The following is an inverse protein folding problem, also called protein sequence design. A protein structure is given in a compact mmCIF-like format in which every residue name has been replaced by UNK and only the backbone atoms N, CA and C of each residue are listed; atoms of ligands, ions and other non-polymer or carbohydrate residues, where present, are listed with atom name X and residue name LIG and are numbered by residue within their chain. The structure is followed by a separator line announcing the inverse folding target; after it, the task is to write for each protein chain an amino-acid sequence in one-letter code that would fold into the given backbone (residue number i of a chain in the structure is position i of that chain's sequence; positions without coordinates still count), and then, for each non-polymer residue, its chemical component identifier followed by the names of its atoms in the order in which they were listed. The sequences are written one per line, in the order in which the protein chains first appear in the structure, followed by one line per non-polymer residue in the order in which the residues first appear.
data_IF_135934361711
#
_entry.id   IF_135934361711
#
_cell.length_a   1.000
_cell.length_b   1.000
_cell.length_c   1.000
_cell.angle_alpha   90.00
_cell.angle_beta   90.00
_cell.angle_gamma   90.00
#
_symmetry.space_group_name_H-M   'P 1'
#
loop_
_entity.id
_entity.type
_entity.pdbx_description
1 polymer ?
#
# COMPACT_ATOMS: atom_id res chain seq x y z
N UNK A 1 -26.07 17.70 18.04
CA UNK A 1 -25.81 16.96 16.85
C UNK A 1 -24.70 16.90 16.69
N UNK A 2 -23.66 15.72 17.09
CA UNK A 2 -23.76 14.44 17.70
C UNK A 2 -22.56 14.46 18.86
N UNK A 3 -22.67 14.12 19.89
CA UNK A 3 -22.09 14.08 21.24
C UNK A 3 -22.15 11.98 21.50
N UNK A 4 -20.86 11.74 21.60
CA UNK A 4 -20.68 10.52 22.27
C UNK A 4 -19.04 10.44 22.80
N UNK A 5 -18.75 11.06 24.11
CA UNK A 5 -18.14 9.99 25.61
C UNK A 5 -17.30 8.65 25.40
N UNK A 6 -16.32 8.53 25.63
CA UNK A 6 -15.56 9.15 27.23
C UNK A 6 -15.78 7.82 27.61
N UNK A 7 -14.47 6.99 28.08
CA UNK A 7 -14.53 6.23 29.47
C UNK A 7 -12.93 5.74 29.55
N UNK A 8 -12.55 5.89 30.91
CA UNK A 8 -11.22 5.93 31.41
C UNK A 8 -10.73 5.02 32.13
N UNK A 9 -9.23 5.06 32.11
CA UNK A 9 -8.51 4.69 33.45
C UNK A 9 -8.47 2.60 33.22
N UNK A 10 -7.06 2.75 33.57
CA UNK A 10 -6.55 1.54 34.53
C UNK A 10 -6.31 0.27 33.71
N UNK A 11 -4.99 -0.23 34.01
CA UNK A 11 -3.25 -0.43 34.42
C UNK A 11 -3.10 -1.31 34.79
N UNK A 12 -1.95 -1.31 33.79
CA UNK A 12 -0.29 -2.39 34.14
C UNK A 12 -0.77 -3.56 33.36
N UNK A 13 1.07 -3.97 33.12
CA UNK A 13 0.58 -5.24 32.38
C UNK A 13 1.98 -5.41 31.51
N UNK A 14 3.18 -5.13 31.26
CA UNK A 14 4.31 -6.27 31.12
C UNK A 14 4.48 -6.75 29.90
N UNK A 15 6.15 -6.13 29.52
CA UNK A 15 6.62 -7.23 28.42
C UNK A 15 6.53 -7.17 26.78
N UNK A 16 7.37 -6.18 26.37
CA UNK A 16 7.65 -6.50 24.96
C UNK A 16 8.95 -7.80 24.61
N UNK A 17 9.12 -8.11 23.78
CA UNK A 17 9.77 -7.94 22.62
C UNK A 17 9.42 -7.85 20.98
N UNK A 18 9.62 -7.21 20.06
CA UNK A 18 9.60 -6.62 18.70
C UNK A 18 9.36 -8.27 18.14
N UNK A 19 8.78 -8.01 17.18
CA UNK A 19 9.28 -8.97 15.73
C UNK A 19 9.21 -7.96 14.74
N UNK A 20 10.22 -7.58 14.08
CA UNK A 20 11.19 -7.08 12.39
C UNK A 20 10.28 -8.03 11.54
N UNK A 21 8.69 -7.47 10.93
CA UNK A 21 8.11 -7.53 9.54
C UNK A 21 7.94 -6.11 8.54
N UNK A 22 8.72 -6.26 7.94
CA UNK A 22 8.22 -5.24 6.87
C UNK A 22 7.56 -4.70 6.68
N UNK A 23 7.23 -3.59 6.89
CA UNK A 23 5.65 -2.91 6.42
C UNK A 23 6.57 -1.36 5.96
N UNK A 24 6.93 -1.66 4.24
CA UNK A 24 7.43 -0.82 3.90
C UNK A 24 5.96 0.08 3.01
N UNK A 25 5.74 0.94 3.00
CA UNK A 25 4.90 1.89 3.21
C UNK A 25 4.56 2.40 1.39
N UNK A 26 3.97 1.89 0.86
CA UNK A 26 3.91 1.88 -0.90
C UNK A 26 3.24 3.47 -1.20
N UNK A 27 4.40 3.99 -0.47
CA UNK A 27 4.16 5.56 -0.78
C UNK A 27 5.28 6.15 -1.24
N UNK A 28 5.86 6.41 -2.57
CA UNK A 28 7.14 7.29 -3.18
C UNK A 28 6.12 8.43 -3.41
N UNK A 29 6.54 9.62 -2.89
CA UNK A 29 5.91 10.82 -3.73
C UNK A 29 7.12 11.05 -4.66
N UNK A 30 7.15 10.55 -6.02
CA UNK A 30 8.32 10.63 -6.84
C UNK A 30 7.59 11.16 -8.19
N UNK A 31 7.69 11.59 -8.58
CA UNK A 31 6.93 12.09 -10.45
C UNK A 31 5.49 12.57 -10.34
N UNK A 32 5.45 13.96 -8.98
CA UNK A 32 4.79 14.59 -9.99
C UNK A 32 5.86 15.84 -10.27
N UNK A 33 6.11 15.85 -11.79
CA UNK A 33 6.84 16.87 -12.22
C UNK A 33 6.30 18.02 -11.90
N UNK A 34 6.24 18.50 -10.48
CA UNK A 34 5.82 20.23 -10.64
C UNK A 34 6.61 20.98 -11.84
N UNK A 35 5.95 21.56 -12.32
CA UNK A 35 6.89 22.92 -13.25
C UNK A 35 7.51 23.36 -11.95
N UNK A 36 9.04 23.14 -12.24
CA UNK A 36 9.83 24.18 -11.07
C UNK A 36 9.24 25.59 -11.50
N UNK A 37 8.61 26.20 -10.41
CA UNK A 37 7.84 27.93 -10.82
C UNK A 37 9.69 28.48 -10.36
N UNK A 38 10.29 28.74 -11.03
CA UNK A 38 11.38 29.56 -10.80
C UNK A 38 10.66 30.89 -10.01
N UNK A 39 10.47 30.57 -8.75
CA UNK A 39 10.18 31.92 -7.96
C UNK A 39 11.20 32.85 -8.01
N UNK A 40 11.20 34.03 -9.15
CA UNK A 40 12.16 34.82 -8.62
C UNK A 40 12.10 35.30 -7.27
N UNK A 41 12.74 34.71 -6.51
CA UNK A 41 13.46 35.83 -4.91
C UNK A 41 13.83 37.42 -5.47
N UNK A 42 12.47 37.48 -5.47
CA UNK A 42 12.21 39.22 -5.17
C UNK A 42 12.52 39.31 -3.66
N UNK A 43 13.60 39.39 -3.16
CA UNK A 43 14.62 40.19 -2.38
C UNK A 43 13.43 41.38 -2.19
N UNK A 44 13.32 41.95 -0.81
CA UNK A 44 12.29 43.15 -0.52
C UNK A 44 13.02 44.28 -0.58
N UNK A 45 13.54 44.86 -2.21
CA UNK A 45 13.61 45.78 -2.43
C UNK A 45 12.75 45.94 -4.03
N UNK A 46 11.28 46.64 -3.64
CA UNK A 46 10.63 47.56 -4.19
C UNK A 46 11.47 48.57 -5.24
N UNK A 47 11.86 47.95 -6.32
CA UNK A 47 12.72 48.99 -7.57
C UNK A 47 11.98 50.10 -6.94
N UNK A 48 12.46 51.38 -6.49
CA UNK A 48 11.94 52.86 -6.28
C UNK A 48 12.17 53.61 -7.59
N UNK A 49 12.60 53.06 -8.29
CA UNK A 49 12.79 53.70 -9.50
C UNK A 49 12.57 53.15 -10.56
N UNK A 50 11.48 54.14 -11.21
CA UNK A 50 10.63 54.43 -12.69
C UNK A 50 11.91 54.32 -13.39
N UNK A 51 11.93 53.31 -14.55
CA UNK A 51 12.78 53.53 -15.72
C UNK A 51 12.83 54.55 -16.34
N UNK A 52 13.35 55.54 -16.75
CA UNK A 52 13.87 57.01 -17.07
C UNK A 52 12.99 57.10 -18.65
N UNK A 53 12.63 55.94 -19.21
CA UNK A 53 11.73 55.93 -20.11
C UNK A 53 10.08 56.29 -19.76
N UNK A 54 10.01 55.40 -18.80
CA UNK A 54 8.33 55.21 -18.06
C UNK A 54 8.19 56.81 -17.21
N UNK A 55 9.05 57.28 -16.91
CA UNK A 55 9.45 58.76 -16.08
C UNK A 55 9.39 59.49 -17.02
N UNK A 56 9.69 59.62 -18.18
CA UNK A 56 9.76 60.19 -19.05
C UNK A 56 8.19 60.58 -19.81
N UNK A 57 8.26 59.73 -20.23
CA UNK A 57 6.31 59.52 -20.63
C UNK A 57 5.26 60.03 -19.73
N UNK A 58 5.60 60.02 -18.09
CA UNK A 58 4.74 60.64 -17.37
C UNK A 58 4.95 61.96 -17.45
N UNK A 59 6.13 62.20 -17.75
CA UNK A 59 6.52 63.59 -17.61
C UNK A 59 5.90 64.72 -19.13
N UNK A 60 6.01 63.75 -20.32
CA UNK A 60 5.08 64.09 -21.67
C UNK A 60 3.72 64.50 -21.29
N UNK A 61 3.01 63.72 -20.58
CA UNK A 61 1.46 64.04 -19.94
C UNK A 61 1.55 65.11 -19.26
N UNK A 62 2.54 65.46 -18.46
CA UNK A 62 2.21 66.66 -17.51
C UNK A 62 2.71 67.62 -18.52
N UNK A 63 3.07 67.70 -19.26
CA UNK A 63 3.57 69.43 -20.34
C UNK A 63 2.86 69.45 -20.58
N UNK A 64 1.71 68.89 -21.21
CA UNK A 64 0.63 69.19 -21.70
C UNK A 64 -0.41 69.81 -21.45
N UNK A 65 -0.25 70.02 -20.27
CA UNK A 65 -1.42 70.42 -19.05
C UNK A 65 -1.32 71.76 -18.83
N UNK A 66 -2.10 72.66 -18.57
CA UNK A 66 -2.49 74.07 -18.41
C UNK A 66 -1.82 74.07 -16.72
N UNK A 67 -1.26 75.62 -15.99
CA UNK A 67 -0.86 75.73 -14.84
C UNK A 67 -2.07 75.33 -14.00
N UNK A 68 -3.25 75.80 -14.54
CA UNK A 68 -4.46 75.54 -13.44
C UNK A 68 -4.61 74.37 -13.60
N UNK A 69 -4.91 73.40 -14.09
CA UNK A 69 -4.65 71.88 -14.15
C UNK A 69 -3.64 71.27 -13.66
N UNK A 70 -2.41 72.22 -13.29
CA UNK A 70 -1.58 71.07 -12.95
C UNK A 70 -1.65 71.19 -10.93
N UNK A 71 -1.93 73.05 -10.93
CA UNK A 71 -2.67 73.51 -9.51
C UNK A 71 -3.59 72.55 -8.83
N UNK A 72 -4.35 72.16 -9.67
CA UNK A 72 -5.43 71.22 -8.82
C UNK A 72 -5.19 69.51 -8.91
N UNK A 73 -4.35 69.65 -9.52
CA UNK A 73 -3.50 67.59 -9.76
C UNK A 73 -2.54 67.69 -8.34
N UNK A 74 -2.07 69.00 -8.16
CA UNK A 74 -1.65 69.02 -6.52
C UNK A 74 -2.19 69.42 -5.19
N UNK A 75 -3.05 70.08 -5.60
CA UNK A 75 -4.30 70.54 -4.37
C UNK A 75 -5.38 69.65 -4.56
N UNK A 76 -6.00 68.85 -5.02
CA UNK A 76 -6.84 68.09 -5.26
C UNK A 76 -6.61 66.22 -5.70
N UNK A 77 -6.58 65.61 -4.22
CA UNK A 77 -6.66 64.30 -4.04
C UNK A 77 -7.70 63.53 -5.10
N UNK A 78 -8.70 63.81 -5.24
CA UNK A 78 -9.42 63.13 -6.13
C UNK A 78 -9.13 63.31 -7.49
N UNK A 79 -8.70 64.54 -8.27
CA UNK A 79 -7.86 64.85 -9.72
C UNK A 79 -6.74 64.42 -9.72
N UNK A 80 -5.69 64.19 -8.60
CA UNK A 80 -4.76 63.27 -8.61
C UNK A 80 -4.85 61.61 -8.97
N UNK A 81 -5.60 61.48 -8.19
CA UNK A 81 -6.00 59.70 -8.57
C UNK A 81 -6.54 59.68 -10.19
N UNK A 82 -7.51 60.23 -10.16
CA UNK A 82 -8.25 60.29 -11.53
C UNK A 82 -7.11 60.12 -12.52
N UNK A 83 -5.90 61.76 -12.54
CA UNK A 83 -5.06 61.28 -13.92
C UNK A 83 -4.17 60.20 -13.60
N UNK A 84 -4.01 59.60 -11.97
CA UNK A 84 -3.11 58.40 -12.07
C UNK A 84 -3.69 57.17 -12.85
N UNK A 85 -5.11 57.07 -12.59
CA UNK A 85 -5.79 56.23 -13.40
C UNK A 85 -6.05 56.13 -15.08
N UNK A 86 -6.15 57.69 -15.17
CA UNK A 86 -5.72 57.88 -16.90
C UNK A 86 -4.59 57.38 -17.16
N UNK A 87 -3.47 57.04 -16.56
CA UNK A 87 -1.81 56.68 -16.67
C UNK A 87 -2.51 54.96 -17.70
N UNK A 88 -1.65 55.05 -18.49
CA UNK A 88 -1.90 53.77 -19.41
C UNK A 88 -0.75 52.14 -18.18
N UNK A 89 0.03 52.99 -17.74
CA UNK A 89 1.22 51.86 -16.83
C UNK A 89 -0.09 51.32 -15.83
N UNK A 90 -0.56 52.22 -15.15
CA UNK A 90 -1.33 52.17 -13.96
C UNK A 90 -2.73 51.44 -14.22
N UNK A 91 -3.47 51.20 -15.52
CA UNK A 91 -4.53 50.70 -16.13
C UNK A 91 -4.35 49.65 -16.91
N UNK A 92 -3.29 49.38 -17.47
CA UNK A 92 -2.60 48.12 -17.47
C UNK A 92 -1.97 47.10 -16.06
N UNK A 93 -1.70 47.90 -15.30
CA UNK A 93 -1.22 46.91 -13.76
C UNK A 93 -2.42 47.06 -12.85
N UNK A 94 -3.14 47.27 -13.19
CA UNK A 94 -4.70 46.81 -12.67
C UNK A 94 -5.47 45.82 -13.75
N UNK A 95 -5.76 46.19 -14.86
CA UNK A 95 -5.86 45.07 -15.51
C UNK A 95 -5.38 43.87 -15.44
N UNK A 96 -3.63 43.24 -15.11
CA UNK A 96 -3.28 42.43 -15.23
C UNK A 96 -3.63 41.70 -13.23
N UNK A 97 -3.74 43.10 -12.48
CA UNK A 97 -3.62 42.01 -11.08
C UNK A 97 -5.28 41.59 -11.17
N UNK A 98 -6.46 42.33 -11.99
CA UNK A 98 -7.82 41.66 -11.66
C UNK A 98 -7.82 40.54 -12.49
N UNK A 99 -6.79 40.16 -13.75
CA UNK A 99 -6.48 38.90 -14.66
C UNK A 99 -6.32 37.64 -13.15
N UNK A 100 -5.13 38.28 -12.97
CA UNK A 100 -4.31 37.58 -11.74
C UNK A 100 -5.17 36.82 -10.74
N UNK A 101 -6.46 37.72 -10.30
CA UNK A 101 -7.28 37.89 -9.08
C UNK A 101 -8.29 36.50 -9.79
N UNK A 102 -9.12 36.60 -11.06
CA UNK A 102 -9.79 35.88 -12.01
C UNK A 102 -9.44 34.50 -12.39
N UNK A 103 -7.87 34.39 -12.47
CA UNK A 103 -7.61 33.56 -12.59
C UNK A 103 -7.54 32.01 -11.16
N UNK A 104 -6.90 33.36 -10.13
CA UNK A 104 -6.56 32.22 -9.01
C UNK A 104 -7.93 31.89 -8.39
N UNK A 105 -9.16 32.53 -8.71
CA UNK A 105 -10.68 32.17 -7.71
C UNK A 105 -10.62 31.37 -9.11
N UNK A 106 -10.63 31.07 -10.14
CA UNK A 106 -11.34 30.20 -10.72
C UNK A 106 -10.39 29.13 -11.36
N UNK A 107 -8.64 28.67 -10.58
CA UNK A 107 -8.20 27.63 -10.17
C UNK A 107 -8.63 27.11 -8.63
N UNK A 108 -9.20 28.04 -7.78
CA UNK A 108 -9.72 27.44 -6.60
C UNK A 108 -11.33 26.61 -6.76
N UNK A 109 -11.99 27.16 -7.25
CA UNK A 109 -13.00 26.67 -7.53
C UNK A 109 -13.06 25.40 -8.38
N UNK A 110 -11.79 25.32 -9.11
CA UNK A 110 -11.70 23.70 -9.72
C UNK A 110 -10.83 22.61 -9.06
N UNK A 111 -10.08 23.42 -8.45
CA UNK A 111 -9.68 22.31 -7.22
C UNK A 111 -10.38 21.87 -6.46
N UNK A 112 -11.64 22.99 -5.84
CA UNK A 112 -12.70 22.44 -4.95
C UNK A 112 -13.88 21.33 -5.29
N UNK A 113 -13.80 22.05 -7.11
CA UNK A 113 -14.97 20.71 -7.71
C UNK A 113 -14.08 19.49 -7.84
N UNK A 114 -13.13 19.29 -7.73
CA UNK A 114 -12.38 17.66 -7.30
C UNK A 114 -12.18 17.33 -6.38
N UNK A 115 -12.48 17.82 -4.83
CA UNK A 115 -11.98 17.37 -3.68
C UNK A 115 -13.37 16.58 -3.28
N UNK A 116 -14.73 16.17 -3.70
CA UNK A 116 -15.75 15.39 -4.10
C UNK A 116 -14.78 13.62 -4.23
N UNK A 117 -14.56 13.83 -5.44
CA UNK A 117 -13.85 13.29 -6.58
C UNK A 117 -13.14 12.21 -5.43
N UNK A 118 -11.71 13.06 -5.39
CA UNK A 118 -10.18 12.85 -4.59
C UNK A 118 -10.84 11.78 -3.56
N UNK A 119 -12.06 12.21 -2.34
CA UNK A 119 -12.17 11.75 -1.74
C UNK A 119 -13.63 10.26 -1.99
N UNK A 120 -14.05 10.48 -2.57
CA UNK A 120 -14.86 9.33 -3.14
C UNK A 120 -13.51 8.10 -3.31
N UNK A 121 -12.92 8.67 -4.24
CA UNK A 121 -11.22 7.48 -4.70
C UNK A 121 -10.81 7.00 -3.70
N UNK A 122 -10.53 7.91 -3.09
CA UNK A 122 -10.09 7.46 -1.68
C UNK A 122 -11.16 6.81 -0.67
N UNK A 123 -12.12 6.84 -0.46
CA UNK A 123 -13.18 5.43 -0.45
C UNK A 123 -13.08 4.00 -0.94
N UNK A 124 -13.18 4.10 -2.01
CA UNK A 124 -13.36 3.12 -3.22
C UNK A 124 -12.05 2.77 -2.91
N UNK A 125 -10.74 3.04 -2.62
CA UNK A 125 -9.24 2.69 -2.35
C UNK A 125 -9.05 1.96 -1.31
N UNK A 126 -9.97 2.40 -0.22
CA UNK A 126 -10.25 1.93 1.62
C UNK A 126 -10.73 0.81 1.46
N UNK A 127 -11.78 0.61 0.63
CA UNK A 127 -12.78 -0.35 0.77
C UNK A 127 -12.33 -1.44 0.26
N UNK A 128 -11.85 -1.62 -1.00
CA UNK A 128 -10.94 -2.95 -2.01
C UNK A 128 -9.81 -3.37 -0.85
N UNK A 129 -9.05 -2.53 -0.36
CA UNK A 129 -8.18 -2.74 0.76
C UNK A 129 -8.82 -3.45 1.64
N UNK A 130 -9.60 -3.41 2.03
CA UNK A 130 -9.99 -3.56 3.38
C UNK A 130 -10.99 -4.86 3.65
N UNK A 131 -11.63 -4.99 2.38
CA UNK A 131 -12.63 -6.17 1.71
C UNK A 131 -11.94 -6.97 0.78
N UNK A 132 -11.61 -6.98 -0.54
CA UNK A 132 -11.57 -7.43 -1.34
C UNK A 132 -9.92 -8.02 -1.14
N UNK A 133 -9.06 -7.16 -0.67
CA UNK A 133 -7.49 -7.85 -0.92
C UNK A 133 -7.55 -8.41 0.63
N UNK A 134 -7.86 -8.33 1.78
CA UNK A 134 -8.22 -9.14 3.02
C UNK A 134 -8.87 -10.33 2.72
N UNK A 135 -9.90 -10.32 2.17
CA UNK A 135 -10.49 -11.45 1.71
C UNK A 135 -9.66 -12.56 0.98
N UNK A 136 -9.24 -12.06 -0.22
CA UNK A 136 -8.10 -12.68 -1.65
C UNK A 136 -7.05 -13.51 -0.62
N UNK A 137 -6.33 -12.57 0.56
CA UNK A 137 -5.45 -12.55 1.26
C UNK A 137 -5.43 -14.26 2.39
N UNK A 138 -6.89 -13.85 3.06
CA UNK A 138 -7.46 -14.74 3.94
C UNK A 138 -7.53 -16.30 2.87
N UNK A 139 -8.37 -15.95 1.48
CA UNK A 139 -8.17 -17.27 1.35
C UNK A 139 -6.77 -18.11 0.54
N UNK A 140 -6.08 -17.26 0.08
CA UNK A 140 -4.39 -17.94 -0.21
C UNK A 140 -3.79 -18.02 0.89
N UNK A 141 -4.15 -17.70 2.17
CA UNK A 141 -3.18 -18.40 3.57
C UNK A 141 -4.01 -19.51 3.47
N UNK A 142 -5.02 -19.62 3.55
CA UNK A 142 -5.97 -21.41 3.96
C UNK A 142 -5.95 -22.12 2.89
N UNK A 143 -5.18 -21.96 1.53
CA UNK A 143 -4.80 -22.77 0.18
C UNK A 143 -3.70 -23.32 0.57
N UNK A 144 -2.80 -22.58 0.98
CA UNK A 144 -1.45 -22.32 1.43
C UNK A 144 -0.74 -23.68 2.27
N UNK A 145 -2.21 -22.94 3.51
CA UNK A 145 -2.01 -24.04 4.80
C UNK A 145 -2.93 -25.85 4.34
N UNK A 146 -3.57 -26.16 3.72
CA UNK A 146 -3.89 -27.23 2.76
C UNK A 146 -3.05 -27.43 2.00
N UNK A 147 -2.23 -26.90 1.34
CA UNK A 147 -1.08 -27.49 0.50
C UNK A 147 -0.03 -28.09 1.61
N UNK A 148 0.20 -27.48 2.12
CA UNK A 148 1.68 -27.88 3.09
C UNK A 148 1.11 -28.79 3.87
N UNK A 149 0.06 -29.06 4.58
CA UNK A 149 -0.51 -30.07 4.82
C UNK A 149 -0.86 -31.42 4.13
N UNK A 150 -1.09 -31.33 2.84
CA UNK A 150 -1.45 -32.94 1.67
C UNK A 150 0.14 -32.64 1.38
N UNK A 151 0.80 -31.61 1.36
CA UNK A 151 2.11 -32.26 0.89
C UNK A 151 3.26 -32.99 2.09
N UNK A 152 3.12 -32.34 3.36
CA UNK A 152 3.32 -32.84 4.66
C UNK A 152 3.03 -34.73 4.99
N UNK A 153 1.59 -34.98 4.44
CA UNK A 153 1.59 -36.01 4.44
C UNK A 153 1.65 -37.15 3.12
N UNK A 154 1.92 -36.64 2.46
CA UNK A 154 2.07 -37.06 0.81
C UNK A 154 3.64 -36.68 0.91
N UNK A 155 4.43 -36.69 1.27
CA UNK A 155 5.74 -36.53 1.15
C UNK A 155 6.42 -37.98 1.17
N UNK A 156 7.26 -38.11 0.66
CA UNK A 156 8.32 -39.36 0.25
C UNK A 156 8.56 -39.90 1.62
N UNK A 157 9.49 -39.13 2.95
CA UNK A 157 9.11 -39.49 3.54
C UNK A 157 7.84 -40.04 4.99
N UNK A 158 7.06 -39.34 4.96
CA UNK A 158 5.85 -40.04 5.52
C UNK A 158 5.06 -40.71 5.17
N UNK A 159 5.50 -41.69 3.18
CA UNK A 159 5.06 -42.51 2.71
C UNK A 159 5.70 -43.72 3.71
N UNK A 160 7.46 -43.20 3.56
CA UNK A 160 8.24 -44.45 3.52
C UNK A 160 7.85 -44.66 5.25
N UNK A 161 7.84 -44.17 5.95
CA UNK A 161 7.23 -44.22 7.31
C UNK A 161 6.12 -45.16 7.49
N UNK A 162 5.27 -44.69 7.06
CA UNK A 162 3.53 -45.44 7.03
C UNK A 162 4.05 -46.83 6.48
N UNK A 163 4.98 -46.99 5.70
CA UNK A 163 4.98 -48.08 4.52
C UNK A 163 5.68 -49.05 5.46
N UNK A 164 6.72 -48.25 6.51
CA UNK A 164 7.62 -49.09 7.67
C UNK A 164 6.64 -49.79 9.14
N UNK A 165 5.67 -49.16 9.55
CA UNK A 165 4.87 -48.96 10.30
C UNK A 165 3.97 -50.38 9.27
N UNK A 166 3.05 -50.24 8.63
CA UNK A 166 2.84 -51.32 8.00
C UNK A 166 3.27 -52.69 7.92
N UNK A 167 4.66 -52.40 7.46
CA UNK A 167 5.77 -53.74 7.59
C UNK A 167 5.85 -54.34 9.62
N UNK A 168 6.10 -53.68 10.55
CA UNK A 168 6.64 -53.96 11.26
C UNK A 168 4.89 -54.56 12.30
N UNK A 169 3.62 -54.23 12.22
CA UNK A 169 2.04 -54.59 12.16
C UNK A 169 2.00 -55.80 11.43
N UNK A 170 2.53 -56.04 10.25
CA UNK A 170 2.22 -57.39 9.73
C UNK A 170 3.56 -58.40 10.00
N UNK A 171 4.72 -58.18 10.67
CA UNK A 171 5.65 -58.29 11.82
C UNK A 171 5.17 -59.30 12.66
N UNK A 172 4.47 -58.25 13.67
CA UNK A 172 3.76 -58.47 14.90
C UNK A 172 3.00 -59.27 14.96
N UNK A 173 2.10 -59.13 13.38
CA UNK A 173 0.64 -60.41 13.11
C UNK A 173 1.11 -62.04 12.88
N UNK A 174 2.67 -61.72 12.36
CA UNK A 174 2.94 -63.17 12.32
C UNK A 174 3.71 -63.83 13.14
N UNK A 175 4.30 -63.11 14.32
CA UNK A 175 4.75 -63.28 15.72
C UNK A 175 3.86 -64.15 16.60
N UNK A 176 2.41 -62.90 16.44
CA UNK A 176 1.37 -63.38 17.13
C UNK A 176 0.64 -64.91 16.44
N UNK A 177 0.93 -64.99 15.65
CA UNK A 177 0.49 -66.30 14.84
C UNK A 177 1.16 -67.60 15.38
N UNK A 178 2.50 -67.29 15.28
CA UNK A 178 3.59 -68.14 15.73
C UNK A 178 3.53 -68.70 17.17
N UNK A 179 3.12 -67.40 17.68
CA UNK A 179 2.97 -67.84 19.52
C UNK A 179 1.50 -68.58 19.50
N UNK A 180 0.59 -68.38 18.70
CA UNK A 180 -0.88 -69.28 19.12
C UNK A 180 -0.28 -70.99 18.16
N UNK A 181 0.43 -70.76 17.27
CA UNK A 181 1.04 -72.12 17.52
C UNK A 181 1.66 -72.99 18.37
N UNK A 182 2.70 -72.25 19.00
CA UNK A 182 2.87 -73.32 20.09
C UNK A 182 2.45 -73.25 21.44
N UNK A 183 1.21 -72.27 21.32
CA UNK A 183 -0.07 -72.71 22.20
C UNK A 183 -0.77 -74.00 21.92
N UNK A 184 -0.99 -74.77 20.79
CA UNK A 184 -1.17 -75.42 20.03
C UNK A 184 -2.80 -74.92 19.89
N UNK A 185 -3.23 -73.80 19.50
CA UNK A 185 -4.74 -72.87 19.59
C UNK A 185 -4.94 -73.17 18.03
N UNK A 186 -3.68 -73.55 17.01
CA UNK A 186 -3.64 -73.53 15.44
C UNK A 186 -3.17 -74.96 14.79
N UNK A 187 -4.03 -75.36 14.01
CA UNK A 187 -3.13 -76.33 13.27
C UNK A 187 -2.26 -76.32 12.39
N UNK A 188 -1.52 -76.99 11.91
CA UNK A 188 -0.30 -77.19 11.47
C UNK A 188 -0.44 -76.65 9.82
N UNK A 189 -1.35 -77.11 9.50
CA UNK A 189 -2.13 -76.65 7.72
C UNK A 189 -2.73 -75.28 8.10
N UNK A 190 -3.29 -75.03 8.84
CA UNK A 190 -4.07 -73.49 8.97
C UNK A 190 -2.53 -72.43 9.49
N UNK A 191 -2.02 -73.09 10.09
CA UNK A 191 -0.81 -71.77 10.79
C UNK A 191 0.41 -71.82 9.38
N UNK A 192 0.42 -72.57 8.18
CA UNK A 192 1.45 -72.64 7.31
C UNK A 192 0.72 -71.45 6.56
N UNK A 193 -0.78 -71.58 6.17
CA UNK A 193 -1.39 -71.19 5.30
C UNK A 193 -1.25 -69.53 5.70
N UNK A 194 -1.85 -69.32 6.91
CA UNK A 194 -1.61 -67.67 7.21
C UNK A 194 -0.64 -67.67 7.19
N UNK A 195 0.52 -67.50 8.01
CA UNK A 195 1.78 -67.48 7.70
C UNK A 195 2.22 -67.22 6.42
N UNK A 196 2.93 -67.94 5.38
CA UNK A 196 2.85 -67.98 4.43
C UNK A 196 1.95 -66.09 4.02
N UNK A 197 0.48 -66.36 3.71
CA UNK A 197 0.41 -64.99 3.27
C UNK A 197 0.74 -63.70 4.45
N UNK A 198 1.24 -63.35 5.17
CA UNK A 198 1.48 -62.49 6.22
C UNK A 198 2.76 -62.10 5.25
N UNK A 199 4.09 -63.31 5.52
CA UNK A 199 5.27 -63.02 5.29
C UNK A 199 5.62 -62.51 3.78
N UNK A 200 4.19 -62.73 2.86
CA UNK A 200 4.21 -62.66 2.12
C UNK A 200 4.23 -61.34 1.58
N UNK A 201 3.39 -60.45 2.56
CA UNK A 201 2.67 -59.09 2.76
C UNK A 201 3.94 -58.50 3.00
N UNK A 202 4.77 -59.07 4.19
CA UNK A 202 5.58 -58.60 4.64
C UNK A 202 6.89 -57.90 3.44
N UNK A 203 7.16 -59.19 3.42
CA UNK A 203 8.35 -59.14 2.15
C UNK A 203 8.18 -58.48 0.97
N UNK A 204 6.66 -58.49 0.47
CA UNK A 204 6.20 -56.95 -0.98
C UNK A 204 6.44 -55.92 -0.33
N UNK A 205 6.27 -55.87 1.41
CA UNK A 205 6.08 -53.95 1.65
C UNK A 205 7.49 -53.78 1.53
N UNK A 206 8.63 -54.73 2.11
CA UNK A 206 10.09 -54.32 2.26
C UNK A 206 10.69 -54.60 1.09
N UNK A 207 10.10 -55.06 0.50
CA UNK A 207 11.03 -54.79 -1.15
C UNK A 207 10.51 -53.50 -1.73
N UNK A 208 9.62 -53.23 -1.64
CA UNK A 208 8.52 -51.61 -2.54
C UNK A 208 9.82 -50.33 -1.31
N UNK A 209 9.60 -50.82 -0.29
CA UNK A 209 10.22 -49.98 0.55
C UNK A 209 11.92 -49.43 0.37
N UNK A 210 12.58 -50.64 0.35
CA UNK A 210 13.49 -50.73 -0.11
C UNK A 210 14.59 -49.91 -1.58
N UNK A 211 13.34 -50.49 -2.53
CA UNK A 211 13.60 -49.58 -4.14
C UNK A 211 13.16 -48.35 -3.86
N UNK A 212 12.40 -47.80 -2.89
CA UNK A 212 11.83 -46.35 -2.81
C UNK A 212 12.95 -46.01 -2.14
N UNK A 213 13.89 -46.49 -0.90
CA UNK A 213 14.67 -45.87 -0.46
C UNK A 213 15.68 -45.69 -1.21
N UNK A 214 16.46 -46.60 -2.30
CA UNK A 214 17.58 -46.55 -3.29
C UNK A 214 16.80 -45.20 -4.16
N UNK A 215 16.03 -45.44 -4.69
CA UNK A 215 15.55 -44.73 -5.85
C UNK A 215 15.93 -43.27 -5.33
N UNK A 216 15.77 -42.51 -3.84
CA UNK A 216 15.65 -41.54 -3.06
C UNK A 216 17.01 -40.77 -3.83
N UNK A 217 18.33 -41.82 -3.26
CA UNK A 217 19.67 -41.81 -3.13
C UNK A 217 20.45 -41.03 -4.01
N UNK A 218 19.74 -41.23 -5.62
CA UNK A 218 20.18 -40.80 -7.00
C UNK A 218 19.89 -39.40 -7.30
#
# INVERSE_FOLDING_TARGET
MFNFWGSKEQQQGQSRPSPEASATPWYSPSLVTSPSSSRPQTSGQIPSHVSPGEAAGIIAILKDKSVDELRKLLSDKDAYQQFLHSLDQVTIQNNIREELRKETLHLARENLEKEPQIVELRNQCRIIRTSELATAQEKLNELENQREEILKFYSPGSLLHRLQDAMNQVDEESEELQQKFMEKDIDTAAFVQKYKKLRSKYHRRALIHLAAKTSSIG
#
